data_IF_298600216295
#
_entry.id   IF_298600216295
#
_cell.length_a   1.000
_cell.length_b   1.000
_cell.length_c   1.000
_cell.angle_alpha   90.00
_cell.angle_beta   90.00
_cell.angle_gamma   90.00
#
_symmetry.space_group_name_H-M   'P 1'
#
loop_
_entity.id
_entity.type
_entity.pdbx_description
1 polymer ?
#
# COMPACT_ATOMS: atom_id res chain seq x y z
N UNK A 1 10.89 -18.66 -5.26
CA UNK A 1 9.64 -17.76 -4.53
C UNK A 1 9.79 -16.58 -5.75
N UNK A 2 8.28 -16.80 -5.76
CA UNK A 2 8.18 -15.16 -7.32
C UNK A 2 8.21 -14.08 -6.07
N UNK A 3 8.41 -13.18 -6.76
CA UNK A 3 8.09 -11.55 -6.17
C UNK A 3 6.66 -11.51 -5.68
N UNK A 4 6.74 -11.43 -4.59
CA UNK A 4 4.94 -11.06 -4.33
C UNK A 4 4.14 -9.81 -5.03
N UNK A 5 4.40 -9.20 -6.22
CA UNK A 5 4.18 -8.40 -6.93
C UNK A 5 3.56 -9.35 -8.24
N UNK A 6 2.26 -8.71 -8.88
CA UNK A 6 1.13 -9.03 -9.72
C UNK A 6 0.69 -8.01 -10.81
N UNK A 7 0.88 -8.09 -11.35
CA UNK A 7 0.48 -7.72 -13.03
C UNK A 7 1.76 -7.26 -14.04
N UNK A 8 1.87 -6.49 -15.27
CA UNK A 8 2.74 -5.98 -16.31
C UNK A 8 3.04 -4.47 -15.58
N UNK A 9 4.43 -4.26 -15.45
CA UNK A 9 4.70 -2.62 -15.29
C UNK A 9 4.07 -1.60 -16.80
N UNK A 10 3.50 -0.83 -16.35
CA UNK A 10 2.93 0.27 -17.06
C UNK A 10 3.79 1.44 -17.54
N UNK A 11 4.53 1.30 -18.72
CA UNK A 11 5.45 2.15 -19.33
C UNK A 11 5.18 2.66 -20.05
N UNK A 12 5.97 3.87 -20.73
CA UNK A 12 6.16 4.44 -21.74
C UNK A 12 5.84 3.76 -23.19
N UNK A 13 6.20 2.96 -22.97
CA UNK A 13 6.01 1.31 -24.23
C UNK A 13 4.59 0.89 -24.30
N UNK A 14 3.91 0.84 -22.78
CA UNK A 14 2.61 1.02 -22.84
C UNK A 14 2.04 1.47 -23.30
N UNK A 15 1.51 3.12 -23.00
CA UNK A 15 1.29 4.12 -23.05
C UNK A 15 1.55 3.97 -25.19
N UNK A 16 2.71 3.61 -25.22
CA UNK A 16 2.71 4.21 -26.83
C UNK A 16 1.91 3.22 -27.75
N UNK A 17 1.22 1.94 -27.08
CA UNK A 17 0.48 0.99 -27.64
C UNK A 17 -1.23 1.26 -27.68
N UNK A 18 -1.48 2.51 -27.23
CA UNK A 18 -2.61 3.22 -26.75
C UNK A 18 -2.94 4.20 -27.98
N UNK A 19 -3.80 4.45 -28.36
CA UNK A 19 -3.89 5.22 -29.54
C UNK A 19 -4.08 6.60 -29.21
N UNK A 20 -4.40 6.99 -27.80
CA UNK A 20 -3.76 8.39 -27.34
C UNK A 20 -2.73 9.33 -27.49
N UNK A 21 -1.47 8.23 -27.48
CA UNK A 21 0.27 8.50 -26.99
C UNK A 21 0.93 7.97 -28.13
N UNK A 22 0.41 7.80 -29.52
CA UNK A 22 1.03 6.53 -30.49
C UNK A 22 2.01 7.40 -30.43
N UNK A 23 2.20 9.06 -31.27
CA UNK A 23 2.59 9.93 -31.68
C UNK A 23 3.10 11.23 -30.67
N UNK A 24 3.19 10.48 -29.46
CA UNK A 24 2.99 11.22 -28.10
C UNK A 24 4.88 10.76 -27.71
N UNK A 25 5.89 12.17 -27.83
CA UNK A 25 7.04 11.97 -27.32
C UNK A 25 7.31 11.89 -25.92
N UNK A 26 6.78 13.13 -25.87
CA UNK A 26 6.75 13.59 -23.98
C UNK A 26 6.24 12.94 -23.30
N UNK A 27 5.32 11.34 -22.73
CA UNK A 27 5.19 10.84 -22.07
C UNK A 27 5.74 11.31 -20.63
N UNK A 28 4.50 11.73 -19.81
CA UNK A 28 4.78 11.92 -18.45
C UNK A 28 4.89 10.99 -17.50
N UNK A 29 5.08 11.44 -16.01
CA UNK A 29 4.53 10.35 -14.86
C UNK A 29 3.33 10.47 -14.85
N UNK A 30 2.79 11.64 -14.56
CA UNK A 30 1.49 11.82 -14.58
C UNK A 30 0.51 10.85 -15.64
N UNK A 31 0.79 10.97 -16.86
CA UNK A 31 0.16 10.38 -18.10
C UNK A 31 0.44 8.38 -17.39
N UNK A 32 1.36 8.16 -16.99
CA UNK A 32 1.73 6.62 -16.39
C UNK A 32 0.64 6.35 -15.74
N UNK A 33 0.39 7.63 -14.75
CA UNK A 33 -0.17 7.47 -13.33
C UNK A 33 -1.46 6.96 -13.32
N UNK A 34 -2.19 7.72 -14.54
CA UNK A 34 -3.36 7.92 -14.99
C UNK A 34 -3.68 6.70 -15.69
N UNK A 35 -3.27 6.27 -16.74
CA UNK A 35 -3.57 4.84 -17.32
C UNK A 35 -3.29 3.91 -16.20
N UNK A 36 -2.04 4.03 -15.36
CA UNK A 36 -2.52 2.70 -14.13
C UNK A 36 -3.64 3.06 -13.45
N UNK A 37 -4.05 3.92 -13.01
CA UNK A 37 -5.13 3.89 -11.75
C UNK A 37 -6.55 3.49 -12.87
N UNK A 38 -6.62 3.60 -14.31
CA UNK A 38 -7.29 3.36 -15.05
C UNK A 38 -7.06 1.64 -15.14
N UNK A 39 -6.42 0.92 -15.59
CA UNK A 39 -6.15 -0.27 -15.75
C UNK A 39 -5.70 -0.83 -14.29
N UNK A 40 -6.42 -0.75 -13.35
CA UNK A 40 -6.14 -1.77 -11.66
C UNK A 40 -6.56 -2.67 -11.84
N UNK A 41 -7.51 -2.75 -12.06
CA UNK A 41 -8.24 -4.14 -12.36
C UNK A 41 -8.10 -4.94 -13.55
N UNK A 42 -7.45 -4.60 -14.72
CA UNK A 42 -6.97 -5.26 -15.66
C UNK A 42 -6.14 -6.38 -15.73
N UNK A 43 -6.51 -7.26 -17.07
CA UNK A 43 -5.50 -8.69 -16.70
C UNK A 43 -5.73 -9.36 -15.60
N UNK A 44 -7.00 -9.17 -14.80
CA UNK A 44 -6.87 -10.14 -13.78
C UNK A 44 -5.65 -10.24 -12.68
N UNK A 45 -4.65 -8.88 -12.53
CA UNK A 45 -3.82 -8.93 -11.54
C UNK A 45 -4.27 -8.88 -10.02
N UNK A 46 -5.05 -8.34 -9.59
CA UNK A 46 -5.89 -8.26 -8.40
C UNK A 46 -6.28 -9.52 -8.04
N UNK A 47 -6.68 -9.73 -8.57
CA UNK A 47 -7.63 -11.92 -8.60
C UNK A 47 -6.22 -12.48 -7.72
N UNK A 48 -5.25 -12.53 -9.10
CA UNK A 48 -4.18 -13.51 -8.53
C UNK A 48 -3.64 -12.87 -7.06
N UNK A 49 -3.70 -11.87 -6.74
CA UNK A 49 -2.77 -11.22 -5.71
C UNK A 49 -3.71 -11.68 -4.46
N UNK A 50 -4.55 -11.51 -4.72
CA UNK A 50 -6.02 -12.09 -3.73
C UNK A 50 -5.24 -13.55 -3.64
N UNK A 51 -5.32 -14.34 -4.57
CA UNK A 51 -5.65 -15.82 -4.55
C UNK A 51 -4.43 -16.15 -3.99
N UNK A 52 -2.95 -15.76 -3.91
CA UNK A 52 -2.09 -15.21 -3.19
C UNK A 52 -1.67 -15.46 -2.40
N UNK A 53 -2.84 -14.58 -1.60
CA UNK A 53 -3.07 -13.60 -0.13
C UNK A 53 -4.06 -15.10 0.84
N UNK A 54 -4.97 -15.31 0.08
CA UNK A 54 -5.93 -16.64 0.63
C UNK A 54 -5.18 -17.57 0.86
N UNK A 55 -3.91 -18.08 -0.42
CA UNK A 55 -2.95 -19.20 -0.05
C UNK A 55 -2.09 -19.36 0.76
N UNK A 56 -1.65 -17.70 1.63
CA UNK A 56 -0.60 -17.56 2.86
C UNK A 56 -1.56 -17.47 3.95
N UNK A 57 -2.77 -16.87 4.21
CA UNK A 57 -3.89 -17.59 5.53
C UNK A 57 -4.31 -18.73 5.32
N UNK A 58 -4.36 -19.59 4.42
CA UNK A 58 -4.53 -20.52 4.71
C UNK A 58 -3.48 -21.82 5.32
N UNK A 59 -2.00 -21.05 5.25
CA UNK A 59 -1.32 -21.61 5.47
C UNK A 59 -0.53 -20.83 7.16
N UNK A 60 -1.11 -19.95 7.66
CA UNK A 60 -0.44 -19.08 8.12
C UNK A 60 -0.58 -19.27 9.69
N UNK A 61 -1.09 -20.98 9.97
CA UNK A 61 -1.30 -21.26 11.34
C UNK A 61 -1.99 -20.70 12.58
N UNK A 62 -2.29 -19.47 12.34
CA UNK A 62 -3.05 -18.49 13.21
C UNK A 62 -4.55 -18.34 12.68
N UNK A 63 -5.32 -17.73 13.56
CA UNK A 63 -6.71 -17.23 13.45
C UNK A 63 -6.79 -15.87 13.52
N UNK A 64 -6.03 -15.02 13.31
CA UNK A 64 -6.18 -13.41 12.66
C UNK A 64 -4.85 -12.75 12.26
N UNK A 65 -5.13 -12.23 10.86
CA UNK A 65 -3.90 -11.34 10.12
C UNK A 65 -4.96 -10.45 9.55
N UNK A 66 -4.10 -9.69 8.55
CA UNK A 66 -4.51 -8.55 7.47
C UNK A 66 -3.85 -8.80 6.07
N UNK A 67 -4.82 -9.39 4.94
CA UNK A 67 -4.48 -9.40 3.92
C UNK A 67 -4.03 -8.06 3.10
N UNK A 68 -2.65 -7.80 3.26
CA UNK A 68 -2.33 -6.41 2.65
C UNK A 68 -2.22 -6.58 0.96
N UNK A 69 -2.53 -5.79 0.46
CA UNK A 69 -2.84 -5.19 -1.36
C UNK A 69 -1.74 -3.66 -1.31
N UNK A 70 -1.42 -3.50 -2.38
CA UNK A 70 -0.58 -2.40 -1.90
C UNK A 70 -0.48 -2.18 -3.60
N UNK A 71 -1.17 -1.44 -4.47
CA UNK A 71 -1.23 -0.82 -5.70
C UNK A 71 -0.86 0.66 -6.23
N UNK A 72 0.70 0.11 -6.88
CA UNK A 72 1.39 1.32 -7.23
C UNK A 72 0.67 2.39 -8.66
N UNK A 73 0.22 3.26 -8.78
CA UNK A 73 -0.34 4.28 -10.00
C UNK A 73 -0.08 5.89 -9.48
N UNK A 74 1.51 5.14 -9.18
CA UNK A 74 2.40 6.48 -9.16
C UNK A 74 3.21 7.15 -10.30
N UNK A 75 3.12 7.03 -11.64
CA UNK A 75 3.46 6.59 -12.87
C UNK A 75 5.18 6.04 -12.98
N UNK A 76 5.79 6.05 -11.70
CA UNK A 76 7.27 4.89 -11.62
C UNK A 76 7.26 4.37 -10.40
N UNK A 77 7.99 3.30 -10.50
CA UNK A 77 8.04 2.15 -9.27
C UNK A 77 8.42 2.95 -7.80
N UNK A 78 7.73 2.21 -6.93
CA UNK A 78 8.09 2.46 -5.25
C UNK A 78 9.04 2.07 -4.71
N UNK A 79 9.54 1.69 -3.93
CA UNK A 79 10.28 1.12 -2.76
C UNK A 79 10.17 0.91 -1.46
N UNK A 80 10.65 -0.34 -1.11
CA UNK A 80 10.49 -0.13 0.37
C UNK A 80 11.77 0.36 1.23
N UNK A 81 11.11 0.79 2.09
CA UNK A 81 12.12 1.98 3.29
C UNK A 81 12.30 1.22 4.33
N UNK A 82 10.85 1.06 5.21
CA UNK A 82 11.20 0.23 6.18
C UNK A 82 9.67 -0.05 6.71
N UNK A 83 9.03 -0.43 8.39
CA UNK A 83 8.05 -0.89 8.18
C UNK A 83 8.24 -0.70 9.52
N UNK A 84 6.98 -1.15 10.75
CA UNK A 84 6.68 -1.17 12.01
C UNK A 84 5.67 -2.13 12.41
N UNK A 85 6.01 -2.71 13.28
CA UNK A 85 5.17 -4.24 14.27
C UNK A 85 4.89 -3.60 15.12
N UNK A 86 4.17 -3.39 15.41
CA UNK A 86 3.49 -2.86 17.09
C UNK A 86 3.19 -3.58 17.79
N UNK A 87 1.83 -4.34 16.73
CA UNK A 87 1.74 -5.87 17.68
C UNK A 87 1.74 -7.11 16.03
N UNK A 88 1.88 -8.09 16.55
CA UNK A 88 2.33 -9.47 15.28
C UNK A 88 3.24 -9.00 14.62
N UNK A 89 3.77 -9.76 13.53
CA UNK A 89 4.88 -9.62 12.43
C UNK A 89 3.94 -9.80 11.21
N UNK A 90 5.27 -9.97 10.10
CA UNK A 90 5.21 -10.20 8.82
C UNK A 90 5.28 -11.98 8.90
N UNK A 91 3.62 -12.00 8.19
CA UNK A 91 3.85 -13.95 7.49
C UNK A 91 4.86 -14.63 6.61
N UNK A 92 4.66 -15.77 6.39
CA UNK A 92 5.62 -15.89 5.46
C UNK A 92 6.36 -15.35 4.19
N UNK A 93 5.87 -14.44 3.82
CA UNK A 93 6.08 -13.97 2.34
C UNK A 93 7.15 -12.40 2.60
N UNK A 94 8.04 -11.90 2.58
CA UNK A 94 8.40 -10.71 3.14
C UNK A 94 7.49 -9.70 2.03
N UNK A 95 7.44 -8.20 2.71
CA UNK A 95 7.05 -6.93 1.75
C UNK A 95 7.91 -6.94 0.44
N UNK A 96 6.43 -6.46 -0.58
CA UNK A 96 7.76 -6.59 -1.61
C UNK A 96 8.61 -5.24 -1.37
N UNK A 97 9.55 -5.75 -1.86
CA UNK A 97 11.08 -4.63 -2.12
C UNK A 97 11.01 -3.45 -3.20
N UNK A 98 10.17 -3.69 -3.88
CA UNK A 98 9.72 -2.84 -5.51
C UNK A 98 8.41 -3.11 -6.25
N UNK A 99 7.64 -2.03 -6.23
CA UNK A 99 6.28 -2.41 -6.87
C UNK A 99 6.63 -1.19 -7.78
N UNK A 100 6.10 -1.83 -9.13
CA UNK A 100 6.53 -0.79 -10.72
C UNK A 100 5.15 -0.45 -10.75
N UNK A 101 4.83 1.19 -11.07
CA UNK A 101 3.56 1.00 -11.51
C UNK A 101 2.97 0.38 -12.76
N UNK A 102 1.19 0.43 -12.30
CA UNK A 102 0.77 -0.64 -12.74
C UNK A 102 0.62 -1.75 -12.36
N UNK A 103 1.28 -2.10 -10.75
CA UNK A 103 1.43 -3.64 -10.17
C UNK A 103 0.84 -3.39 -8.97
N UNK A 104 0.55 -4.89 -8.59
CA UNK A 104 -0.07 -5.38 -7.14
C UNK A 104 0.92 -5.23 -5.93
N UNK A 105 1.72 -4.95 -5.00
CA UNK A 105 2.40 -5.66 -3.94
C UNK A 105 1.44 -6.32 -2.93
N UNK A 106 1.37 -7.46 -2.86
CA UNK A 106 0.35 -8.36 -2.04
C UNK A 106 1.52 -8.82 -0.81
N UNK A 107 1.37 -8.76 0.19
CA UNK A 107 1.92 -9.58 1.67
C UNK A 107 0.83 -10.08 2.97
N UNK A 108 0.96 -10.95 3.45
CA UNK A 108 -0.34 -11.13 4.92
C UNK A 108 0.97 -10.50 6.17
N UNK A 109 0.08 -9.58 6.81
CA UNK A 109 0.36 -9.45 8.23
C UNK A 109 -0.17 -10.32 9.37
N UNK A 110 0.62 -11.40 10.27
CA UNK A 110 -0.10 -12.22 11.00
C UNK A 110 -0.38 -11.56 12.82
N UNK A 111 -0.90 -11.87 13.60
CA UNK A 111 -0.80 -11.50 14.94
C UNK A 111 0.08 -12.76 15.52
N UNK A 112 0.50 -12.62 16.57
CA UNK A 112 1.78 -12.85 16.94
C UNK A 112 0.93 -13.45 18.50
N UNK A 113 0.78 -15.01 18.70
CA UNK A 113 0.28 -14.92 20.38
C UNK A 113 1.32 -14.58 21.40
N UNK A 114 0.74 -14.35 22.84
CA UNK A 114 -0.34 -14.20 22.95
C UNK A 114 -1.19 -12.80 22.49
N UNK A 115 -0.49 -11.81 21.99
CA UNK A 115 -1.34 -10.68 21.41
C UNK A 115 -2.42 -10.98 21.16
N UNK A 116 -3.37 -9.93 20.61
CA UNK A 116 -5.03 -9.97 20.01
C UNK A 116 -5.36 -8.98 18.92
N UNK A 117 -3.62 -8.96 18.48
CA UNK A 117 -3.64 -7.74 17.37
C UNK A 117 -2.72 -8.18 16.51
N UNK A 118 -3.17 -7.73 15.06
CA UNK A 118 -2.17 -7.58 14.02
C UNK A 118 -1.77 -6.16 13.46
N UNK A 119 -0.90 -5.39 13.91
CA UNK A 119 -0.99 -4.03 13.80
C UNK A 119 0.59 -3.45 13.32
N UNK A 120 0.34 -3.08 12.39
CA UNK A 120 1.57 -2.63 11.80
C UNK A 120 1.50 -2.09 10.80
N UNK A 121 2.77 -1.27 9.75
CA UNK A 121 2.82 -0.13 8.87
C UNK A 121 3.73 -0.34 8.29
N UNK A 122 3.83 -0.13 6.87
CA UNK A 122 5.05 0.05 5.86
C UNK A 122 5.46 0.91 5.14
N UNK A 123 6.66 1.36 4.55
CA UNK A 123 6.86 2.70 4.46
C UNK A 123 7.44 2.74 2.99
N UNK A 124 7.29 3.22 1.60
CA UNK A 124 7.70 2.97 0.45
C UNK A 124 8.18 4.43 -0.06
N UNK A 125 9.06 4.56 -0.70
CA UNK A 125 9.47 6.09 -1.55
C UNK A 125 9.33 5.64 -2.97
N UNK A 126 9.24 7.00 -3.64
CA UNK A 126 9.15 6.88 -4.84
C UNK A 126 8.80 8.82 -4.83
N UNK A 127 8.21 9.30 -6.08
CA UNK A 127 8.67 10.29 -6.50
C UNK A 127 7.30 11.24 -6.65
N UNK A 128 7.36 12.53 -6.57
CA UNK A 128 5.85 13.52 -6.57
C UNK A 128 5.97 13.93 -8.48
N UNK A 129 5.57 14.06 -9.32
CA UNK A 129 5.33 14.81 -10.71
C UNK A 129 6.68 15.79 -11.15
N UNK A 130 7.00 16.60 -10.02
CA UNK A 130 8.26 17.08 -9.87
C UNK A 130 9.69 16.13 -9.83
N UNK A 131 9.98 15.27 -9.62
CA UNK A 131 10.96 14.19 -9.63
C UNK A 131 11.86 14.43 -8.11
N UNK A 132 10.24 15.27 -7.16
CA UNK A 132 10.88 14.78 -5.45
C UNK A 132 10.94 13.84 -5.00
N UNK A 133 11.39 13.22 -4.21
CA UNK A 133 11.11 11.93 -3.41
C UNK A 133 10.18 12.19 -2.16
N UNK A 134 10.24 11.24 -1.84
CA UNK A 134 8.61 11.54 -0.97
C UNK A 134 8.34 10.19 -0.24
N UNK A 135 7.68 10.08 1.16
CA UNK A 135 7.43 8.38 1.73
C UNK A 135 6.23 8.79 1.88
N UNK A 136 5.72 7.45 1.43
CA UNK A 136 4.37 7.18 1.77
C UNK A 136 4.47 5.69 2.68
N UNK A 137 3.33 6.09 3.63
CA UNK A 137 3.42 5.44 5.04
C UNK A 137 1.72 4.77 4.56
N UNK A 138 1.70 3.35 5.01
CA UNK A 138 0.43 2.46 5.24
C UNK A 138 0.46 1.94 6.60
N UNK A 139 -0.68 2.20 7.12
CA UNK A 139 -0.51 0.94 8.48
C UNK A 139 -2.21 1.05 8.93
N UNK A 140 -2.10 -0.46 9.63
CA UNK A 140 -3.93 -0.73 10.11
C UNK A 140 -3.51 -1.71 11.48
N UNK A 141 -4.79 -1.41 11.32
CA UNK A 141 -5.07 -2.21 12.93
C UNK A 141 -5.96 -3.22 12.87
N UNK A 142 -5.73 -4.16 13.10
CA UNK A 142 -7.07 -5.79 13.32
C UNK A 142 -6.58 -6.56 14.70
N UNK A 143 -7.95 -6.22 15.41
CA UNK A 143 -8.25 -6.38 16.69
C UNK A 143 -8.99 -8.18 16.67
N UNK A 144 -8.67 -9.27 17.26
CA UNK A 144 -9.13 -10.48 17.38
C UNK A 144 -10.64 -9.98 17.99
N UNK A 145 -11.15 -8.77 18.63
CA UNK A 145 -12.30 -8.78 19.15
C UNK A 145 -12.85 -7.71 18.70
N UNK A 146 -14.16 -7.97 17.75
CA UNK A 146 -14.83 -7.72 16.85
C UNK A 146 -15.68 -6.66 17.09
N UNK A 147 -16.21 -7.34 18.43
CA UNK A 147 -17.43 -6.77 19.26
C UNK A 147 -17.03 -5.25 19.75
N UNK A 148 -15.96 -5.39 20.26
CA UNK A 148 -15.50 -4.13 20.56
C UNK A 148 -14.57 -3.11 19.72
N UNK A 149 -13.69 -3.76 19.21
CA UNK A 149 -12.95 -3.03 18.58
C UNK A 149 -12.95 -3.37 17.17
N UNK A 150 -13.10 -2.00 16.11
CA UNK A 150 -13.02 -2.29 14.44
C UNK A 150 -11.54 -2.07 14.28
N UNK A 151 -10.95 -2.51 12.94
CA UNK A 151 -10.24 -2.36 12.44
C UNK A 151 -9.94 -1.08 12.13
N UNK A 152 -8.78 -0.53 11.72
CA UNK A 152 -8.11 0.67 11.47
C UNK A 152 -7.49 0.96 10.33
N UNK A 153 -7.48 1.70 9.37
CA UNK A 153 -6.58 2.21 8.32
C UNK A 153 -6.06 3.20 8.20
N UNK A 154 -4.72 3.35 8.05
CA UNK A 154 -4.08 5.30 8.19
C UNK A 154 -3.24 5.46 7.15
N UNK A 155 -3.22 6.60 6.39
CA UNK A 155 -2.06 6.81 5.37
C UNK A 155 -1.50 8.14 5.79
N UNK A 156 -0.05 8.29 5.81
CA UNK A 156 0.56 9.38 5.57
C UNK A 156 1.56 9.44 4.87
N UNK A 157 1.39 10.73 4.08
CA UNK A 157 2.89 10.83 3.65
C UNK A 157 3.68 12.30 3.61
N UNK A 158 4.99 11.89 3.31
CA UNK A 158 5.99 12.56 4.15
C UNK A 158 7.33 13.14 2.84
N UNK A 159 8.30 13.97 3.84
CA UNK A 159 9.21 13.87 3.36
C UNK A 159 10.08 12.60 3.38
N UNK A 160 11.34 12.45 2.79
CA UNK A 160 12.50 11.21 2.67
C UNK A 160 12.33 11.43 4.11
N UNK A 161 12.64 9.90 4.91
CA UNK A 161 13.07 9.65 6.14
C UNK A 161 12.44 10.15 7.30
N UNK A 162 11.63 10.81 7.26
CA UNK A 162 10.41 11.12 8.27
C UNK A 162 10.48 10.42 9.34
N UNK A 163 9.91 9.09 8.37
CA UNK A 163 9.71 7.71 9.25
C UNK A 163 10.35 6.83 9.86
N UNK A 164 11.82 7.38 9.99
CA UNK A 164 13.03 6.53 10.44
C UNK A 164 13.08 7.03 11.85
N UNK A 165 13.07 7.86 12.68
CA UNK A 165 13.22 8.09 13.66
C UNK A 165 11.77 7.40 14.46
N UNK A 166 12.71 7.13 15.88
CA UNK A 166 11.69 5.97 16.43
C UNK A 166 10.57 6.82 17.02
N UNK A 167 10.82 8.11 17.58
CA UNK A 167 9.16 8.71 17.88
C UNK A 167 8.33 8.77 17.38
N UNK A 168 8.58 9.17 16.01
CA UNK A 168 7.64 9.37 15.25
C UNK A 168 6.69 8.23 14.86
N UNK A 169 6.68 6.83 15.38
CA UNK A 169 5.71 5.37 15.31
C UNK A 169 4.80 6.05 16.65
N UNK A 170 5.02 6.55 17.65
CA UNK A 170 4.02 6.49 18.62
C UNK A 170 2.47 7.55 17.89
N UNK A 171 3.08 8.74 17.33
CA UNK A 171 2.09 9.29 17.26
C UNK A 171 1.14 9.05 15.56
N UNK A 172 2.09 7.57 15.21
CA UNK A 172 1.56 7.15 13.94
C UNK A 172 0.70 6.22 14.35
N UNK A 173 0.56 5.80 15.52
CA UNK A 173 0.35 4.58 15.78
C UNK A 173 -1.55 4.96 16.92
N UNK A 174 -0.87 6.01 17.82
CA UNK A 174 -2.27 6.74 17.54
C UNK A 174 -3.38 7.67 16.91
N UNK A 175 -2.77 7.77 15.95
CA UNK A 175 -3.47 9.08 14.40
C UNK A 175 -4.20 7.52 13.81
N UNK A 176 -3.56 6.71 13.88
CA UNK A 176 -3.85 4.98 13.12
C UNK A 176 -5.50 4.68 14.24
N UNK A 177 -4.93 4.66 15.78
CA UNK A 177 -6.46 4.39 16.37
C UNK A 177 -7.35 5.19 16.60
N UNK A 178 -6.96 6.20 16.23
CA UNK A 178 -8.13 7.34 16.21
C UNK A 178 -8.51 7.58 15.05
N UNK A 179 -7.72 6.66 13.50
CA UNK A 179 -9.43 6.58 12.15
C UNK A 179 -9.99 6.04 12.34
N UNK A 180 -10.94 5.89 11.01
CA UNK A 180 -11.72 4.66 10.89
C UNK A 180 -11.44 3.48 9.48
N UNK A 181 -12.47 2.79 8.88
CA UNK A 181 -12.17 1.97 7.75
C UNK A 181 -11.02 2.15 6.60
N UNK A 182 -10.90 3.66 6.06
CA UNK A 182 -10.76 4.57 5.19
C UNK A 182 -10.33 5.95 5.53
N UNK A 183 -8.62 5.89 5.02
CA UNK A 183 -8.02 7.13 5.18
C UNK A 183 -7.74 7.33 3.72
N UNK A 184 -7.48 8.85 3.70
CA UNK A 184 -7.55 9.40 2.63
C UNK A 184 -5.86 10.35 2.82
N UNK A 185 -4.90 10.51 2.56
CA UNK A 185 -3.86 10.85 3.17
C UNK A 185 -3.98 13.17 2.63
N UNK A 186 -4.39 12.69 1.70
CA UNK A 186 -4.52 14.31 1.37
C UNK A 186 -6.32 15.32 2.31
N UNK A 187 -6.45 14.42 3.02
CA UNK A 187 -6.94 15.17 4.65
C UNK A 187 -6.20 15.45 5.65
N UNK A 188 -4.63 14.64 5.54
CA UNK A 188 -3.57 15.55 6.17
C UNK A 188 -3.30 16.84 6.16
N UNK A 189 -3.32 17.83 7.17
CA UNK A 189 -3.19 19.17 6.64
C UNK A 189 -1.52 19.38 6.92
N UNK A 190 -0.55 18.57 7.18
CA UNK A 190 0.67 18.60 7.29
C UNK A 190 1.37 17.63 5.58
N UNK A 191 0.39 16.93 5.04
CA UNK A 191 0.59 16.36 4.10
C UNK A 191 1.64 16.92 2.57
N UNK A 192 2.34 16.25 2.23
CA UNK A 192 3.13 16.54 1.09
C UNK A 192 2.68 16.63 -0.15
N UNK A 193 2.53 18.26 -0.61
CA UNK A 193 1.94 18.06 -1.67
C UNK A 193 2.53 17.07 -2.90
N UNK A 194 1.79 16.89 -4.34
CA UNK A 194 2.09 16.52 -4.98
C UNK A 194 1.94 14.59 -4.95
N UNK A 195 2.17 14.01 -3.90
CA UNK A 195 1.59 12.51 -3.73
C UNK A 195 0.86 12.33 -2.69
N UNK A 196 0.18 11.55 -3.24
CA UNK A 196 -1.34 10.88 -2.63
C UNK A 196 -1.35 9.40 -2.13
N UNK A 197 -2.09 9.07 -1.07
CA UNK A 197 -2.17 7.88 -0.43
C UNK A 197 -3.86 7.74 0.20
N UNK A 198 -4.42 6.87 -0.37
CA UNK A 198 -5.55 6.20 0.38
C UNK A 198 -5.26 4.60 0.76
N UNK A 199 -5.91 4.61 1.82
CA UNK A 199 -5.89 2.98 2.27
C UNK A 199 -7.20 2.80 3.01
N UNK A 200 -7.84 1.76 2.39
CA UNK A 200 -9.22 1.15 3.24
C UNK A 200 -8.59 -0.23 3.63
N UNK A 201 -9.67 -0.49 4.70
CA UNK A 201 -9.29 -1.74 5.36
C UNK A 201 -10.89 -2.78 5.60
N UNK A 202 -11.38 -3.81 5.13
CA UNK A 202 -12.56 -4.28 5.88
C UNK A 202 -12.98 -4.75 7.11
N UNK A 203 -13.69 -4.98 7.82
CA UNK A 203 -13.39 -5.45 9.15
C UNK A 203 -13.85 -6.72 9.51
N UNK A 204 -12.64 -7.49 9.13
CA UNK A 204 -12.91 -8.97 9.68
C UNK A 204 -11.68 -9.83 10.71
N UNK A 205 -11.26 -10.78 11.00
CA UNK A 205 -10.05 -11.60 11.33
C UNK A 205 -9.24 -11.56 10.54
N UNK A 206 -9.61 -11.80 8.95
CA UNK A 206 -8.47 -11.56 7.94
C UNK A 206 -9.31 -10.75 7.07
N UNK A 207 -9.61 -9.14 7.16
CA UNK A 207 -9.91 -8.30 6.36
C UNK A 207 -8.82 -8.16 5.93
N UNK A 208 -9.14 -7.65 4.43
CA UNK A 208 -8.34 -7.12 3.75
C UNK A 208 -8.18 -5.50 3.36
N UNK A 209 -6.68 -5.11 3.22
CA UNK A 209 -6.71 -4.06 3.44
C UNK A 209 -5.76 -3.94 2.00
N UNK A 210 -6.55 -2.51 1.27
CA UNK A 210 -5.93 -1.95 0.15
C UNK A 210 -5.84 -0.81 0.02
N UNK A 211 -4.35 -0.47 0.07
CA UNK A 211 -3.42 0.90 -0.58
C UNK A 211 -3.93 1.26 -1.79
N UNK A 212 -3.41 2.43 -2.06
CA UNK A 212 -3.53 2.74 -3.37
C UNK A 212 -2.82 3.99 -3.80
N UNK A 213 -1.24 3.69 -3.81
CA UNK A 213 -0.11 5.42 -3.95
C UNK A 213 -0.82 5.85 -5.14
N UNK A 214 -0.98 6.74 -5.01
CA UNK A 214 -1.03 7.98 -6.50
C UNK A 214 -0.24 9.49 -6.44
N UNK A 215 -0.43 9.92 -7.21
CA UNK A 215 -0.22 11.73 -7.51
C UNK A 215 -1.14 12.60 -7.12
N UNK A 216 -1.46 13.32 -6.39
CA UNK A 216 -2.60 14.39 -6.37
C UNK A 216 -3.55 14.53 -7.46
N UNK A 217 -2.74 14.84 -7.99
CA UNK A 217 -3.53 15.46 -9.68
C UNK A 217 -4.03 14.29 -10.78
N UNK A 218 -4.35 12.89 -9.87
CA UNK A 218 -4.39 11.66 -10.94
C UNK A 218 -5.77 11.06 -10.21
#
# INVERSE_FOLDING_TARGET
>A
MGDAVFGNPIRNSTLRGLLEFEDDYNITSIDRARVALNMKNAEEKNVRALQYLENLKENCGVDLGTLCLLYNATGNTIKFVTHKNWYGNIGASPYPMEIANGQWGAFLHVKRNPDPNSDGAVVYRGKDPTEVECDWMVSWHNHDNKVHWNTKAYAKVREIDHFLPDRTWGTIYDSMLSSGYFHDSTRDNDNRTGCSLSVSIGNDHFPIAVAVFKLQDV
#
